data_IF_566553339816
#
_entry.id   IF_566553339816
#
_cell.length_a   1.000
_cell.length_b   1.000
_cell.length_c   1.000
_cell.angle_alpha   90.00
_cell.angle_beta   90.00
_cell.angle_gamma   90.00
#
_symmetry.space_group_name_H-M   'P 1'
#
loop_
_entity.id
_entity.type
_entity.pdbx_description
1 polymer ?
#
# COMPACT_ATOMS: atom_id res chain seq x y z
N UNK A 1 -22.43 -20.65 -14.52
CA UNK A 1 -22.52 -19.97 -13.47
C UNK A 1 -21.52 -18.90 -13.55
N UNK A 2 -21.43 -17.53 -13.78
CA UNK A 2 -20.75 -16.63 -13.72
C UNK A 2 -19.45 -16.56 -12.70
N UNK A 3 -18.08 -16.82 -13.32
CA UNK A 3 -16.97 -17.04 -12.66
C UNK A 3 -16.50 -15.48 -12.05
N UNK A 4 -17.24 -14.57 -12.78
CA UNK A 4 -16.63 -13.10 -12.19
C UNK A 4 -17.65 -12.85 -10.89
N UNK A 5 -16.79 -12.77 -9.70
CA UNK A 5 -17.76 -11.60 -8.93
C UNK A 5 -17.49 -10.16 -9.13
N UNK A 6 -18.47 -9.86 -8.82
CA UNK A 6 -18.69 -8.13 -8.87
C UNK A 6 -17.34 -7.93 -7.83
N UNK A 7 -16.69 -6.43 -8.65
CA UNK A 7 -15.83 -5.67 -7.35
C UNK A 7 -16.57 -5.36 -5.74
N UNK A 8 -17.87 -4.80 -5.91
CA UNK A 8 -18.65 -4.66 -4.58
C UNK A 8 -18.73 -5.83 -3.87
N UNK A 9 -18.83 -7.55 -4.49
CA UNK A 9 -18.66 -8.71 -3.85
C UNK A 9 -17.51 -8.50 -2.90
N UNK A 10 -16.56 -8.80 -3.58
CA UNK A 10 -15.29 -9.10 -3.42
C UNK A 10 -14.89 -7.83 -2.23
N UNK A 11 -15.12 -6.54 -2.14
CA UNK A 11 -15.47 -5.67 -1.61
C UNK A 11 -15.77 -6.15 -0.45
N UNK A 12 -17.38 -6.58 -0.23
CA UNK A 12 -17.64 -6.64 0.90
C UNK A 12 -17.18 -8.36 1.77
N UNK A 13 -16.31 -9.34 0.55
CA UNK A 13 -15.78 -10.02 1.44
C UNK A 13 -14.76 -10.16 2.08
N UNK A 14 -13.93 -8.99 1.35
CA UNK A 14 -12.63 -8.47 1.97
C UNK A 14 -12.97 -7.74 3.36
N UNK A 15 -14.26 -6.95 3.62
CA UNK A 15 -14.16 -6.47 4.43
C UNK A 15 -14.84 -7.48 5.68
N UNK A 16 -15.31 -8.42 5.46
CA UNK A 16 -16.42 -9.31 6.40
C UNK A 16 -14.93 -10.27 6.59
N UNK A 17 -14.32 -10.33 6.11
CA UNK A 17 -12.53 -11.46 6.60
C UNK A 17 -12.33 -10.91 7.25
N UNK A 18 -11.70 -9.40 7.34
CA UNK A 18 -11.07 -8.46 8.61
C UNK A 18 -11.93 -8.08 9.77
N UNK A 19 -12.74 -8.99 10.23
CA UNK A 19 -13.18 -8.97 11.74
C UNK A 19 -11.85 -8.40 12.64
N UNK A 20 -12.59 -8.34 14.18
CA UNK A 20 -11.39 -7.70 15.41
C UNK A 20 -10.30 -8.57 15.26
N UNK A 21 -10.78 -10.02 15.27
CA UNK A 21 -9.95 -11.83 15.09
C UNK A 21 -9.18 -11.43 14.45
N UNK A 22 -9.72 -10.71 13.43
CA UNK A 22 -8.15 -11.43 12.20
C UNK A 22 -7.38 -10.25 12.16
N UNK A 23 -8.02 -9.32 12.36
CA UNK A 23 -7.39 -7.97 11.94
C UNK A 23 -6.09 -7.53 13.74
N UNK A 24 -6.41 -8.26 14.60
CA UNK A 24 -5.72 -8.37 15.34
C UNK A 24 -4.23 -9.51 15.50
N UNK A 25 -4.95 -10.90 14.70
CA UNK A 25 -4.17 -11.86 14.42
C UNK A 25 -3.39 -11.04 13.28
N UNK A 26 -3.74 -10.98 11.70
CA UNK A 26 -2.62 -9.66 11.35
C UNK A 26 -1.49 -8.86 11.39
N UNK A 27 -2.27 -8.28 12.62
CA UNK A 27 -1.45 -6.82 13.36
C UNK A 27 -0.41 -7.56 14.13
N UNK A 28 -0.37 -8.92 14.74
CA UNK A 28 1.02 -9.74 15.32
C UNK A 28 1.87 -10.31 14.52
N UNK A 29 1.39 -10.85 12.93
CA UNK A 29 2.28 -11.41 12.01
C UNK A 29 3.00 -10.36 10.99
N UNK A 30 2.51 -9.28 10.55
CA UNK A 30 3.08 -8.80 10.02
C UNK A 30 2.25 -7.35 9.81
N UNK A 31 1.75 -6.83 10.61
CA UNK A 31 1.12 -5.16 10.94
C UNK A 31 2.61 -4.48 11.97
N UNK A 32 3.14 -5.25 12.53
CA UNK A 32 4.25 -4.86 13.25
C UNK A 32 5.85 -4.97 12.55
N UNK A 33 6.28 -3.85 12.71
CA UNK A 33 8.26 -4.15 12.55
C UNK A 33 8.90 -3.79 13.01
N UNK A 34 9.34 -4.65 13.11
CA UNK A 34 10.75 -4.34 14.49
C UNK A 34 11.30 -3.77 14.37
N UNK A 35 12.16 -2.30 15.12
CA UNK A 35 13.03 -1.45 14.85
C UNK A 35 14.19 -1.61 13.82
N UNK A 36 14.68 -2.88 13.79
CA UNK A 36 15.71 -2.95 12.84
C UNK A 36 15.19 -3.59 11.44
N UNK A 37 13.80 -4.15 11.02
CA UNK A 37 13.11 -4.13 9.89
C UNK A 37 12.65 -2.74 9.29
N UNK A 38 12.24 -2.19 10.57
CA UNK A 38 11.93 -0.39 9.72
C UNK A 38 12.84 0.26 9.63
N UNK A 39 14.51 0.16 10.02
CA UNK A 39 15.40 0.81 9.76
C UNK A 39 15.88 0.60 8.13
N UNK A 40 16.06 -1.01 7.83
CA UNK A 40 15.96 -1.51 6.84
C UNK A 40 15.03 -0.84 5.64
N UNK A 41 13.27 -0.68 5.99
CA UNK A 41 12.91 0.22 4.95
C UNK A 41 13.49 1.40 4.61
N UNK A 42 13.72 2.05 5.75
CA UNK A 42 14.30 3.42 5.89
C UNK A 42 14.94 3.53 5.09
N UNK A 43 16.57 2.54 4.86
CA UNK A 43 17.11 2.54 3.77
C UNK A 43 16.98 2.71 2.49
N UNK A 44 16.38 1.51 2.34
CA UNK A 44 15.41 1.48 1.32
C UNK A 44 15.04 1.92 0.58
N UNK A 45 14.37 3.11 1.15
CA UNK A 45 13.43 3.70 0.80
C UNK A 45 14.08 5.16 0.81
N UNK A 46 15.16 5.87 1.46
CA UNK A 46 15.65 6.62 1.54
C UNK A 46 15.38 7.71 0.55
N UNK A 47 15.88 7.17 -0.61
CA UNK A 47 15.79 8.40 -1.97
C UNK A 47 14.40 9.11 -2.24
N UNK A 48 13.32 8.34 -1.70
CA UNK A 48 12.13 9.03 -2.07
C UNK A 48 11.24 9.33 -1.13
N UNK A 49 12.17 9.12 -0.11
CA UNK A 49 11.54 9.61 1.67
C UNK A 49 12.48 11.45 1.91
N UNK A 50 12.88 12.05 1.14
CA UNK A 50 13.47 13.13 0.98
C UNK A 50 12.70 14.55 0.55
N UNK A 51 11.64 14.49 1.66
CA UNK A 51 10.66 15.36 1.42
C UNK A 51 10.77 16.79 2.25
N UNK A 52 9.74 17.48 2.15
CA UNK A 52 9.92 18.84 2.23
C UNK A 52 9.37 19.00 3.56
N UNK A 53 9.43 19.85 4.68
CA UNK A 53 8.41 19.90 5.97
C UNK A 53 7.27 20.43 5.34
N UNK A 54 6.55 19.84 6.45
CA UNK A 54 4.93 20.02 5.97
C UNK A 54 4.67 19.05 4.79
N UNK A 55 5.44 18.17 4.18
CA UNK A 55 5.12 17.16 2.99
C UNK A 55 3.63 16.33 3.22
N UNK A 56 2.93 16.81 2.15
CA UNK A 56 1.44 15.68 3.03
C UNK A 56 1.73 13.92 1.63
N UNK A 57 1.66 13.04 2.62
CA UNK A 57 1.85 12.06 2.34
C UNK A 57 0.39 10.73 2.53
N UNK A 58 0.12 10.22 1.20
CA UNK A 58 -0.54 8.95 2.02
C UNK A 58 -0.59 7.60 1.81
N UNK A 59 -0.45 7.12 2.86
CA UNK A 59 -0.15 5.56 2.89
C UNK A 59 -1.41 5.19 2.47
N UNK A 60 -1.43 4.15 1.19
CA UNK A 60 -2.67 3.50 0.61
C UNK A 60 -2.62 2.19 1.02
N UNK A 61 -3.55 1.61 1.52
CA UNK A 61 -3.75 0.55 2.39
C UNK A 61 -2.71 0.31 3.11
N UNK A 62 -2.98 1.37 4.59
CA UNK A 62 -2.31 1.91 5.60
C UNK A 62 -2.48 -0.01 6.65
N UNK A 63 -3.65 -0.62 6.17
CA UNK A 63 -4.22 -1.58 7.29
C UNK A 63 -3.98 -1.38 8.71
N UNK A 64 -2.95 -2.13 9.98
CA UNK A 64 -2.95 -1.64 11.10
C UNK A 64 -2.05 -0.80 11.29
N UNK A 65 -1.46 -0.20 10.26
CA UNK A 65 -0.53 1.01 10.25
C UNK A 65 1.22 0.77 10.34
N UNK A 66 1.78 -0.53 9.72
CA UNK A 66 2.80 -0.50 9.95
C UNK A 66 3.68 0.40 8.98
N UNK A 67 3.60 0.63 7.83
CA UNK A 67 3.85 1.97 7.16
C UNK A 67 4.08 3.05 7.43
N UNK A 68 2.32 3.81 8.09
CA UNK A 68 2.60 4.41 8.66
C UNK A 68 2.97 4.88 9.80
N UNK A 69 3.78 4.28 10.86
CA UNK A 69 4.45 4.13 11.73
C UNK A 69 5.73 4.47 11.23
N UNK A 70 6.27 3.73 10.37
CA UNK A 70 7.70 3.83 9.42
C UNK A 70 7.89 5.81 9.47
N UNK A 71 6.74 6.15 8.52
CA UNK A 71 6.61 7.32 8.17
C UNK A 71 6.29 8.52 9.35
N UNK A 72 5.71 7.93 10.53
CA UNK A 72 5.41 8.88 11.66
C UNK A 72 7.02 9.49 12.54
N UNK A 73 7.90 7.94 11.79
CA UNK A 73 9.84 8.45 12.59
C UNK A 73 9.94 10.07 12.18
N UNK A 74 9.28 10.14 10.37
CA UNK A 74 10.17 10.86 9.71
C UNK A 74 9.33 12.50 10.51
N UNK A 75 10.89 13.47 10.66
CA UNK A 75 9.79 14.75 10.93
C UNK A 75 9.09 15.66 10.06
N UNK A 76 7.79 16.12 10.42
CA UNK A 76 7.26 17.05 9.76
C UNK A 76 6.53 17.05 8.85
N UNK A 77 6.06 15.55 8.58
CA UNK A 77 5.17 14.67 7.65
C UNK A 77 3.85 15.21 8.26
N UNK A 78 2.29 15.50 7.31
CA UNK A 78 1.49 15.43 6.87
C UNK A 78 1.04 14.17 6.86
N UNK A 79 0.38 13.02 7.56
CA UNK A 79 0.26 11.88 7.27
C UNK A 79 -1.17 11.26 7.03
N UNK A 80 -1.84 11.22 5.97
CA UNK A 80 -3.08 10.65 5.99
C UNK A 80 -2.57 8.75 5.63
N UNK A 81 -3.54 8.05 6.49
CA UNK A 81 -3.67 6.63 6.30
C UNK A 81 -5.00 6.00 5.50
N UNK A 82 -5.24 5.40 4.45
CA UNK A 82 -6.21 5.22 3.99
C UNK A 82 -6.46 3.77 3.97
N UNK A 83 -7.20 2.84 5.18
CA UNK A 83 -7.54 1.40 4.72
C UNK A 83 -9.23 1.66 5.08
N UNK A 84 -9.44 0.06 4.35
CA UNK A 84 -11.05 0.12 3.77
C UNK A 84 -11.34 -0.61 5.10
N UNK A 85 -10.97 -2.14 6.08
CA UNK A 85 -11.52 -2.44 6.60
C UNK A 85 -11.35 -1.44 8.41
N UNK A 86 -12.40 -1.30 9.22
CA UNK A 86 -12.30 -0.95 9.88
C UNK A 86 -11.99 -1.20 11.59
N UNK A 87 -12.01 -2.87 11.28
CA UNK A 87 -11.24 -3.31 12.06
C UNK A 87 -9.82 -2.99 12.29
N UNK A 88 -8.74 -2.80 11.18
CA UNK A 88 -7.68 -2.57 11.00
C UNK A 88 -7.61 -1.29 11.71
N UNK A 89 -8.52 -0.35 10.97
CA UNK A 89 -8.53 1.27 11.21
C UNK A 89 -8.48 1.21 12.80
N UNK A 90 -9.35 0.75 13.40
CA UNK A 90 -9.28 0.83 14.93
C UNK A 90 -8.40 0.28 15.71
N UNK A 91 -7.55 -0.69 15.02
CA UNK A 91 -6.05 -0.93 15.80
C UNK A 91 -4.87 -0.04 15.56
N UNK A 92 -4.65 0.62 14.52
CA UNK A 92 -4.13 2.15 13.60
C UNK A 92 -4.33 3.28 14.48
N UNK A 93 -5.75 3.51 14.54
CA UNK A 93 -5.80 4.64 15.59
C UNK A 93 -5.87 4.55 16.99
N UNK A 94 -5.59 3.46 17.36
CA UNK A 94 -5.29 3.27 18.83
C UNK A 94 -3.41 3.48 19.13
N UNK A 95 -3.08 3.33 17.95
CA UNK A 95 -1.23 3.43 18.57
C UNK A 95 -0.95 4.87 18.96
N UNK A 96 -0.27 5.11 20.11
CA UNK A 96 -0.26 6.05 20.51
C UNK A 96 0.65 6.84 19.83
N UNK A 97 1.97 6.63 19.00
CA UNK A 97 2.78 7.51 17.69
C UNK A 97 1.80 7.85 16.53
N UNK A 98 0.81 7.15 16.10
CA UNK A 98 -0.21 7.64 15.73
C UNK A 98 -0.84 8.61 15.87
N UNK A 99 -1.27 9.26 16.80
CA UNK A 99 -1.97 10.35 17.48
C UNK A 99 -2.01 11.57 16.58
N UNK A 100 -1.70 12.00 15.56
CA UNK A 100 -1.28 12.89 14.67
C UNK A 100 -1.96 12.76 13.09
N UNK A 101 -2.15 10.93 12.86
CA UNK A 101 -2.22 10.76 11.66
C UNK A 101 -3.95 10.99 11.09
N UNK A 102 -3.90 11.28 10.35
CA UNK A 102 -5.46 11.44 9.74
C UNK A 102 -5.97 10.10 8.88
N UNK A 103 -6.53 9.41 9.91
CA UNK A 103 -6.58 7.81 9.31
C UNK A 103 -8.56 8.10 8.74
N UNK A 104 -8.17 7.21 7.04
CA UNK A 104 -10.01 7.46 6.44
C UNK A 104 -10.05 6.14 6.06
N UNK A 105 -11.13 5.82 6.28
CA UNK A 105 -11.80 4.52 5.97
C UNK A 105 -12.30 4.64 4.24
N UNK A 106 -12.05 3.61 3.23
CA UNK A 106 -11.97 3.47 1.94
C UNK A 106 -11.16 2.86 0.78
N UNK A 107 -11.58 2.30 0.37
CA UNK A 107 -10.78 1.50 -1.13
C UNK A 107 -10.09 2.67 -1.94
N UNK A 108 -9.57 2.44 -3.13
CA UNK A 108 -8.63 3.30 -3.68
C UNK A 108 -8.77 2.46 -5.10
N UNK A 109 -9.24 1.34 -5.62
CA UNK A 109 -9.77 1.08 -6.37
C UNK A 109 -10.86 0.57 -7.56
N UNK A 110 -11.56 1.19 -7.31
CA UNK A 110 -12.93 1.81 -7.91
C UNK A 110 -12.46 3.46 -8.74
N UNK A 111 -13.38 3.71 -9.24
CA UNK A 111 -13.78 5.37 -10.38
C UNK A 111 -14.60 6.14 -8.95
N UNK A 112 -15.61 5.47 -8.23
CA UNK A 112 -16.11 6.06 -6.92
C UNK A 112 -15.49 6.29 -5.65
N UNK A 113 -14.03 5.77 -5.62
CA UNK A 113 -13.22 6.03 -4.75
C UNK A 113 -12.71 7.33 -4.86
N UNK A 114 -12.30 8.01 -5.88
CA UNK A 114 -11.69 9.32 -6.40
C UNK A 114 -11.99 10.56 -5.53
N UNK A 115 -12.80 10.38 -5.39
CA UNK A 115 -13.55 11.39 -4.75
C UNK A 115 -13.35 11.86 -3.20
N UNK A 116 -12.69 10.75 -2.39
CA UNK A 116 -12.05 10.52 -1.57
C UNK A 116 -11.49 11.67 -1.29
N UNK A 117 -10.79 12.14 -2.21
CA UNK A 117 -9.33 13.15 -1.60
C UNK A 117 -9.64 14.16 -2.85
N UNK A 118 -9.22 15.40 -2.42
CA UNK A 118 -9.48 16.53 -3.46
C UNK A 118 -8.09 15.91 -4.66
N UNK A 119 -7.76 16.67 -6.09
CA UNK A 119 -7.13 16.48 -7.11
C UNK A 119 -5.54 17.30 -6.21
N UNK A 120 -4.65 16.74 -6.71
CA UNK A 120 -3.36 17.30 -6.52
C UNK A 120 -3.15 17.81 -4.88
N UNK A 121 -3.13 16.76 -3.98
CA UNK A 121 -3.66 16.82 -2.48
C UNK A 121 -2.24 17.02 -2.19
N UNK A 122 -1.38 15.33 -2.63
CA UNK A 122 -0.20 14.69 -1.97
C UNK A 122 1.01 15.18 -2.47
N UNK A 123 2.32 15.30 -1.81
CA UNK A 123 3.44 14.95 -2.51
C UNK A 123 3.50 13.36 -2.80
N UNK A 124 3.55 12.85 -2.15
CA UNK A 124 3.77 11.40 -1.66
C UNK A 124 2.81 10.52 -1.83
N UNK A 125 2.59 9.17 -2.54
CA UNK A 125 1.44 8.24 -2.17
C UNK A 125 2.91 7.18 -1.85
N UNK A 126 2.83 6.15 -0.67
CA UNK A 126 3.30 5.04 -0.50
C UNK A 126 2.09 4.00 -0.04
N UNK A 127 2.59 2.95 -0.66
CA UNK A 127 1.79 1.77 -0.25
C UNK A 127 3.10 0.42 -0.12
N UNK A 128 2.63 -0.85 1.12
CA UNK A 128 3.41 -1.45 1.18
C UNK A 128 2.23 -2.37 1.44
N UNK A 129 2.61 -3.90 0.59
CA UNK A 129 2.10 -4.86 0.24
C UNK A 129 0.46 -4.46 -0.21
N UNK A 130 0.08 -3.66 -1.12
CA UNK A 130 -1.23 -2.97 -1.40
C UNK A 130 -1.70 -3.71 -3.31
N UNK A 131 -0.69 -3.39 -3.60
CA UNK A 131 -0.88 -4.10 -5.39
C UNK A 131 -0.98 -5.24 -5.70
N UNK A 132 -0.35 -6.20 -4.51
CA UNK A 132 -1.02 -7.09 -5.18
C UNK A 132 -2.40 -7.95 -4.51
N UNK A 133 -2.91 -6.89 -3.51
CA UNK A 133 -4.27 -7.24 -3.31
C UNK A 133 -5.60 -5.93 -4.03
N UNK A 134 -5.10 -5.74 -4.80
CA UNK A 134 -5.76 -4.53 -5.44
C UNK A 134 -6.97 -5.23 -6.45
N UNK A 135 -8.16 -5.13 -6.70
CA UNK A 135 -9.13 -5.97 -7.07
C UNK A 135 -9.14 -4.99 -8.82
N UNK A 136 -9.09 -3.69 -8.88
CA UNK A 136 -8.58 -3.03 -9.95
C UNK A 136 -7.20 -1.85 -9.99
N UNK A 137 -6.00 -2.67 -9.82
CA UNK A 137 -4.79 -2.04 -10.40
C UNK A 137 -4.69 -0.99 -11.17
N UNK A 138 -5.07 -0.57 -12.27
CA UNK A 138 -5.11 0.54 -13.05
C UNK A 138 -6.02 1.67 -12.61
N UNK A 139 -7.15 1.07 -11.79
CA UNK A 139 -8.07 2.31 -11.19
C UNK A 139 -7.63 2.57 -10.24
N UNK A 140 -6.76 1.94 -9.31
CA UNK A 140 -6.59 2.45 -8.24
C UNK A 140 -4.69 3.66 -8.41
N UNK A 141 -4.11 2.91 -9.28
CA UNK A 141 -3.07 4.10 -10.20
C UNK A 141 -3.79 5.38 -10.70
N UNK A 142 -4.81 5.16 -11.46
CA UNK A 142 -5.32 6.36 -11.85
C UNK A 142 -5.92 7.45 -10.89
N UNK A 143 -6.04 6.99 -9.96
CA UNK A 143 -7.33 7.38 -8.64
C UNK A 143 -5.82 8.28 -8.09
N UNK A 144 -4.43 7.30 -7.37
CA UNK A 144 -3.61 7.95 -7.17
C UNK A 144 -2.68 8.89 -8.23
N UNK A 145 -2.97 9.02 -9.06
CA UNK A 145 -2.72 10.36 -10.16
C UNK A 145 -2.89 11.24 -10.06
N UNK A 146 -4.69 11.15 -9.81
CA UNK A 146 -5.01 12.22 -9.37
C UNK A 146 -4.92 13.05 -8.71
N UNK A 147 -4.87 12.89 -7.43
CA UNK A 147 -4.40 12.80 -6.17
C UNK A 147 -3.40 12.84 -5.68
N UNK A 148 -2.22 13.01 -6.46
CA UNK A 148 -0.82 13.53 -6.19
C UNK A 148 -0.78 14.74 -7.28
N UNK A 149 0.38 15.76 -6.26
CA UNK A 149 0.47 17.14 -6.86
C UNK A 149 1.46 16.99 -8.06
N UNK A 150 1.14 17.65 -9.00
CA UNK A 150 2.24 17.83 -9.93
C UNK A 150 3.49 17.94 -9.42
N UNK A 151 4.28 17.06 -10.31
CA UNK A 151 5.65 16.51 -9.96
C UNK A 151 5.94 15.29 -8.30
N UNK A 152 4.74 15.22 -7.58
CA UNK A 152 4.42 14.08 -6.81
C UNK A 152 4.91 12.89 -7.26
N UNK A 153 5.30 11.98 -6.08
CA UNK A 153 5.60 10.65 -6.54
C UNK A 153 4.91 9.58 -5.96
N UNK A 154 4.70 8.41 -6.15
CA UNK A 154 4.54 7.29 -5.71
C UNK A 154 5.24 5.79 -5.61
N UNK A 155 5.31 5.60 -4.58
CA UNK A 155 6.50 4.85 -4.07
C UNK A 155 5.39 2.78 -3.17
N UNK A 156 5.89 2.73 -4.31
CA UNK A 156 4.82 0.79 -4.35
C UNK A 156 5.98 0.06 -4.33
N UNK A 157 5.52 -0.42 -2.81
CA UNK A 157 6.74 -1.44 -1.39
C UNK A 157 5.82 -2.93 -1.78
N UNK A 158 6.25 -4.03 -3.05
CA UNK A 158 5.14 -5.06 -2.63
C UNK A 158 6.16 -6.35 -2.96
N UNK A 159 5.67 -7.08 -2.70
CA UNK A 159 6.48 -9.09 -2.74
C UNK A 159 6.63 -8.97 -4.05
N UNK A 160 7.28 -10.40 -4.63
CA UNK A 160 7.38 -11.34 -5.14
C UNK A 160 6.40 -12.49 -5.30
N UNK A 161 5.28 -12.47 -4.61
CA UNK A 161 4.44 -13.86 -4.61
C UNK A 161 4.40 -14.58 -5.82
N UNK A 162 4.62 -15.86 -4.79
CA UNK A 162 3.96 -16.84 -6.20
C UNK A 162 2.11 -17.81 -5.61
N UNK A 163 2.03 -18.27 -6.25
CA UNK A 163 0.87 -19.09 -6.00
C UNK A 163 0.33 -19.75 -4.49
N UNK A 164 1.63 -20.64 -4.24
CA UNK A 164 2.02 -21.08 -2.98
C UNK A 164 2.10 -20.50 -1.77
N UNK A 165 2.53 -19.31 -2.06
CA UNK A 165 2.50 -18.62 -1.06
C UNK A 165 1.34 -17.79 -0.18
N UNK A 166 0.35 -18.00 -1.39
CA UNK A 166 -0.91 -17.78 -0.26
C UNK A 166 -1.64 -18.87 -0.09
N UNK A 167 -2.01 -18.81 1.73
CA UNK A 167 -2.92 -20.26 2.65
C UNK A 167 -4.25 -19.94 2.98
N UNK A 168 -4.83 -20.75 3.57
CA UNK A 168 -6.07 -20.22 4.23
C UNK A 168 -6.74 -19.59 3.34
N UNK A 169 -7.67 -18.84 3.86
CA UNK A 169 -8.56 -17.99 3.33
C UNK A 169 -8.13 -16.51 2.32
N UNK A 170 -6.74 -16.30 2.28
CA UNK A 170 -6.26 -16.07 0.81
C UNK A 170 -5.95 -16.74 -0.30
N UNK A 171 -6.27 -18.05 -0.23
CA UNK A 171 -6.03 -19.07 -1.47
C UNK A 171 -7.38 -19.22 -2.54
N UNK A 172 -8.18 -18.77 -1.90
CA UNK A 172 -9.71 -18.01 -2.57
C UNK A 172 -9.35 -16.83 -3.52
N UNK A 173 -8.77 -15.89 -2.84
CA UNK A 173 -8.65 -14.82 -3.36
C UNK A 173 -7.71 -14.54 -4.33
N UNK A 174 -6.57 -15.69 -4.50
CA UNK A 174 -5.63 -15.20 -5.23
C UNK A 174 -5.61 -15.70 -6.70
N UNK A 175 -6.88 -16.22 -7.02
CA UNK A 175 -7.42 -16.10 -8.39
C UNK A 175 -8.34 -15.28 -9.44
N UNK A 176 -8.51 -14.04 -8.44
CA UNK A 176 -9.50 -12.91 -8.98
C UNK A 176 -9.00 -11.53 -9.05
N UNK A 177 -7.73 -11.51 -8.09
CA UNK A 177 -6.58 -10.45 -7.66
C UNK A 177 -5.68 -10.50 -8.67
N UNK A 178 -5.57 -9.71 -9.82
CA UNK A 178 -4.75 -9.22 -10.97
C UNK A 178 -3.52 -9.38 -10.30
N UNK A 179 -2.66 -9.06 -9.41
CA UNK A 179 -1.58 -9.12 -9.36
C UNK A 179 -1.17 -10.26 -8.38
N UNK A 180 -1.82 -10.79 -7.61
CA UNK A 180 -1.72 -11.41 -6.26
C UNK A 180 -0.74 -12.71 -6.33
N UNK A 181 -0.65 -12.93 -7.83
CA UNK A 181 0.41 -14.07 -7.78
C UNK A 181 1.68 -14.00 -9.06
N UNK A 182 1.44 -12.51 -8.81
CA UNK A 182 2.84 -11.79 -9.77
C UNK A 182 4.08 -11.78 -9.33
N UNK A 183 4.55 -13.07 -10.18
CA UNK A 183 6.52 -12.87 -9.48
C UNK A 183 7.66 -12.39 -10.56
N UNK A 184 6.57 -11.39 -11.14
CA UNK A 184 7.42 -10.09 -11.99
C UNK A 184 7.43 -8.51 -11.31
N UNK A 185 8.52 -7.85 -11.28
CA UNK A 185 8.98 -6.42 -11.23
C UNK A 185 8.42 -5.65 -12.04
N UNK A 186 7.77 -5.97 -13.56
CA UNK A 186 7.41 -5.16 -14.51
C UNK A 186 5.78 -4.92 -14.88
N UNK A 187 5.23 -5.30 -13.86
CA UNK A 187 3.59 -5.65 -14.23
C UNK A 187 3.14 -4.42 -13.55
N UNK A 188 3.46 -3.92 -12.32
CA UNK A 188 2.96 -2.54 -11.26
C UNK A 188 3.55 -1.04 -12.43
N UNK A 189 5.14 -1.24 -12.61
CA UNK A 189 5.51 -0.08 -13.72
C UNK A 189 4.85 0.05 -14.85
N UNK A 190 4.31 -1.21 -15.83
CA UNK A 190 3.75 -0.86 -16.62
C UNK A 190 2.42 -0.51 -16.43
N UNK A 191 1.76 -1.18 -15.51
CA UNK A 191 0.40 -0.08 -15.29
C UNK A 191 0.35 1.30 -14.66
N UNK A 192 1.26 1.54 -13.63
CA UNK A 192 1.64 2.73 -13.40
C UNK A 192 1.55 3.89 -14.60
N UNK A 193 2.57 3.37 -15.62
CA UNK A 193 2.57 4.00 -17.04
C UNK A 193 1.22 4.12 -17.93
N UNK A 194 1.06 3.17 -17.88
CA UNK A 194 -0.42 3.74 -18.13
C UNK A 194 -1.86 4.76 -17.80
N UNK A 195 -1.32 4.46 -16.66
CA UNK A 195 -1.99 5.55 -15.74
C UNK A 195 -1.30 6.95 -15.44
N UNK A 196 0.06 6.83 -16.43
CA UNK A 196 0.22 8.62 -16.49
C UNK A 196 1.44 8.84 -16.07
N UNK A 197 2.15 7.93 -15.13
CA UNK A 197 3.09 7.96 -14.35
C UNK A 197 4.39 8.32 -15.67
N UNK A 198 5.61 8.10 -15.11
CA UNK A 198 6.71 7.98 -15.43
C UNK A 198 7.56 7.71 -14.36
N UNK A 199 8.37 6.54 -14.87
CA UNK A 199 9.27 5.35 -13.93
C UNK A 199 10.19 5.75 -13.92
N UNK A 200 10.66 6.20 -12.37
CA UNK A 200 12.07 6.73 -12.13
C UNK A 200 13.10 5.85 -11.78
N UNK A 201 12.47 4.58 -11.06
CA UNK A 201 13.06 3.13 -10.44
C UNK A 201 12.15 1.99 -10.47
N UNK A 202 13.02 1.00 -10.80
CA UNK A 202 12.45 -0.09 -10.51
C UNK A 202 13.58 -1.43 -9.64
N UNK A 203 13.61 -1.75 -8.32
CA UNK A 203 14.68 -2.08 -7.68
C UNK A 203 14.45 -3.06 -6.80
N UNK A 204 15.09 -3.87 -6.43
CA UNK A 204 15.43 -4.93 -5.12
C UNK A 204 15.41 -3.97 -3.93
N UNK A 205 14.81 -4.07 -2.92
CA UNK A 205 14.98 -3.39 -1.86
C UNK A 205 15.70 -4.69 -0.96
N UNK A 206 17.21 -4.05 -1.46
CA UNK A 206 18.21 -4.82 -0.74
C UNK A 206 18.56 -5.03 0.92
N UNK A 207 18.00 -4.00 1.70
CA UNK A 207 18.22 -4.00 3.14
C UNK A 207 16.71 -4.72 3.68
N UNK A 208 15.69 -4.33 3.14
CA UNK A 208 14.75 -5.34 3.63
C UNK A 208 15.31 -7.02 2.87
N UNK A 209 15.27 -7.13 2.05
CA UNK A 209 15.48 -8.86 1.32
C UNK A 209 16.91 -9.38 2.50
N UNK A 210 17.66 -8.72 2.89
CA UNK A 210 18.61 -8.92 4.14
C UNK A 210 18.21 -9.28 5.13
N UNK A 211 17.10 -9.07 6.04
CA UNK A 211 16.09 -9.12 7.21
C UNK A 211 15.94 -10.79 7.37
N UNK A 212 16.32 -11.22 8.02
CA UNK A 212 15.48 -12.65 8.47
C UNK A 212 13.76 -13.15 8.36
N UNK A 213 13.39 -11.86 8.67
CA UNK A 213 12.14 -11.51 8.96
C UNK A 213 11.39 -11.84 7.45
N UNK A 214 11.74 -11.00 6.33
CA UNK A 214 11.97 -11.20 4.85
C UNK A 214 11.58 -12.71 4.04
N UNK A 215 10.37 -13.24 4.10
CA UNK A 215 10.20 -14.38 3.66
C UNK A 215 10.46 -14.31 2.20
N UNK A 216 9.61 -13.48 1.63
CA UNK A 216 9.03 -13.23 0.50
C UNK A 216 9.75 -12.42 0.05
N UNK A 217 10.48 -12.35 -1.28
CA UNK A 217 11.78 -10.79 -2.02
C UNK A 217 10.81 -9.65 -2.13
N UNK A 218 11.44 -8.15 -1.72
CA UNK A 218 10.59 -7.23 -1.87
C UNK A 218 11.09 -6.07 -2.82
N UNK A 219 10.45 -5.68 -3.36
CA UNK A 219 10.57 -4.84 -4.69
C UNK A 219 10.10 -3.50 -4.74
N UNK A 220 10.61 -1.89 -5.28
CA UNK A 220 10.25 -1.00 -4.91
C UNK A 220 10.19 -0.55 -6.18
N UNK A 221 9.03 0.09 -6.92
CA UNK A 221 8.90 0.72 -7.70
C UNK A 221 8.76 2.35 -7.75
N UNK A 222 9.30 3.29 -8.15
CA UNK A 222 9.55 5.15 -7.81
C UNK A 222 9.03 5.28 -9.49
N UNK A 223 8.00 6.27 -9.08
CA UNK A 223 7.25 6.85 -10.26
C UNK A 223 6.49 8.60 -10.02
N UNK A 224 7.12 8.77 -10.85
CA UNK A 224 6.40 10.37 -10.84
C UNK A 224 5.15 10.63 -11.80
N UNK A 225 4.28 11.48 -11.31
CA UNK A 225 3.55 12.27 -11.78
C UNK A 225 3.85 13.06 -13.14
N UNK A 226 3.53 12.79 -14.42
CA UNK A 226 3.86 13.77 -15.59
C UNK A 226 3.39 15.13 -14.76
N UNK A 227 3.67 16.57 -15.70
CA UNK A 227 2.99 17.45 -15.57
C UNK A 227 1.70 17.40 -16.18
#
# INVERSE_FOLDING_TARGET
MSWRCSQAESRRRYLAKFDAAEAQSYDALVGRLSREDEDAYLADLAPVLQLRAGAEVLDAGAGTGAMTCLLSRLPALSITALEPAPAMLAILRSRPELNRVTAVEGFCDAPGDRPLFGAARFDLIVSRQLANGLFDPLVAFRNWHHWLAPGGAVAVVDGLYGRPDWTGAWQEEVDVLPLSACQSTAMVPYLLEIAGFRIDAVRRMEAVNARPSTRTPRYLVVATRRA
#
